data_IF_741807707280
#
_entry.id   IF_741807707280
#
_cell.length_a   1.000
_cell.length_b   1.000
_cell.length_c   1.000
_cell.angle_alpha   90.00
_cell.angle_beta   90.00
_cell.angle_gamma   90.00
#
_symmetry.space_group_name_H-M   'P 1'
#
loop_
_entity.id
_entity.type
_entity.pdbx_description
1 polymer ?
#
# COMPACT_ATOMS: atom_id res chain seq x y z
N UNK A 1 -7.95 12.47 3.08
CA UNK A 1 -7.09 11.26 2.25
C UNK A 1 -7.58 10.20 2.50
N UNK A 2 -7.97 9.43 1.61
CA UNK A 2 -8.09 8.17 1.88
C UNK A 2 -6.57 6.98 1.91
N UNK A 3 -7.04 5.80 2.49
CA UNK A 3 -5.71 4.68 2.67
C UNK A 3 -4.82 4.85 1.10
N UNK A 4 -5.80 4.36 -0.04
CA UNK A 4 -5.38 4.27 -1.27
C UNK A 4 -4.29 5.60 -1.74
N UNK A 5 -5.03 6.84 -1.28
CA UNK A 5 -4.53 8.44 -1.71
C UNK A 5 -2.93 8.31 -1.09
N UNK A 6 -3.14 7.53 0.62
CA UNK A 6 -1.75 7.81 1.05
C UNK A 6 -0.56 6.84 0.67
N UNK A 7 -1.01 5.73 -0.17
CA UNK A 7 -0.31 4.87 -0.32
C UNK A 7 0.65 4.90 -1.50
N UNK A 8 -0.50 5.70 -2.46
CA UNK A 8 -0.17 6.55 -4.02
C UNK A 8 1.75 7.99 -3.72
N UNK A 9 0.87 8.61 -2.90
CA UNK A 9 1.90 9.32 -3.06
C UNK A 9 2.70 8.86 -1.57
N UNK A 10 2.69 8.09 -0.99
CA UNK A 10 4.05 7.93 -0.22
C UNK A 10 5.11 7.00 -1.35
N UNK A 11 4.29 6.06 -2.16
CA UNK A 11 4.91 5.75 -3.25
C UNK A 11 5.66 6.31 -4.26
N UNK A 12 5.11 7.41 -4.52
CA UNK A 12 5.48 8.69 -5.65
C UNK A 12 6.79 9.19 -4.76
N UNK A 13 6.65 9.80 -3.15
CA UNK A 13 7.12 10.57 -2.56
C UNK A 13 8.98 10.10 -2.68
N UNK A 14 8.92 8.04 -2.46
CA UNK A 14 10.01 7.40 -2.87
C UNK A 14 9.99 6.91 -4.23
N UNK A 15 9.75 7.58 -4.93
CA UNK A 15 10.37 7.21 -6.30
C UNK A 15 9.87 5.95 -7.01
N UNK A 16 9.15 5.31 -6.29
CA UNK A 16 8.43 3.43 -6.33
C UNK A 16 7.46 3.68 -7.91
N UNK A 17 8.05 2.89 -8.70
CA UNK A 17 6.78 2.10 -9.33
C UNK A 17 5.88 1.66 -8.61
N UNK A 18 4.57 1.08 -9.20
CA UNK A 18 3.48 -0.19 -8.64
C UNK A 18 4.01 -1.25 -8.74
N UNK A 19 4.88 -1.62 -9.43
CA UNK A 19 5.20 -2.88 -9.57
C UNK A 19 6.78 -3.27 -9.39
N UNK A 20 7.25 -2.33 -8.65
CA UNK A 20 8.24 -2.44 -7.52
C UNK A 20 7.48 -3.03 -6.21
N UNK A 21 6.41 -1.63 -6.04
CA UNK A 21 5.53 -2.06 -4.82
C UNK A 21 4.88 -4.51 -5.18
N UNK A 22 4.26 -4.37 -5.92
CA UNK A 22 3.42 -5.14 -6.51
C UNK A 22 4.60 -6.57 -5.98
N UNK A 23 6.13 -6.19 -6.45
CA UNK A 23 7.20 -7.38 -6.60
C UNK A 23 7.28 -7.91 -5.31
N UNK A 24 7.27 -7.07 -4.12
CA UNK A 24 8.06 -6.40 -2.64
C UNK A 24 6.87 -7.41 -2.20
N UNK A 25 5.19 -7.24 -2.33
CA UNK A 25 4.16 -7.90 -1.54
C UNK A 25 4.09 -9.01 -2.12
N UNK A 26 4.63 -9.84 -3.43
CA UNK A 26 3.97 -10.66 -4.04
C UNK A 26 2.85 -10.88 -4.36
N UNK A 27 2.14 -9.86 -5.36
CA UNK A 27 1.22 -9.57 -6.13
C UNK A 27 1.30 -8.97 -7.49
N UNK A 28 0.24 -9.41 -8.25
CA UNK A 28 0.25 -7.90 -9.34
C UNK A 28 -0.03 -6.91 -9.10
N UNK A 29 0.56 -5.75 -10.81
CA UNK A 29 0.61 -4.58 -10.78
C UNK A 29 -0.85 -4.01 -10.34
N UNK A 30 -1.68 -4.57 -11.08
CA UNK A 30 -3.21 -4.42 -10.95
C UNK A 30 -3.63 -4.25 -9.98
N UNK A 31 -3.37 -4.94 -8.87
CA UNK A 31 -3.85 -5.00 -7.17
C UNK A 31 -3.04 -3.90 -6.87
N UNK A 32 -2.15 -3.42 -6.71
CA UNK A 32 -1.41 -1.76 -6.70
C UNK A 32 -2.13 -0.61 -6.47
N UNK A 33 -2.66 -1.09 -8.24
CA UNK A 33 -3.85 -0.19 -8.87
C UNK A 33 -5.20 -0.17 -8.23
N UNK A 34 -5.41 -1.32 -7.55
CA UNK A 34 -6.54 -1.59 -6.88
C UNK A 34 -7.04 -0.55 -5.44
N UNK A 35 -5.43 -0.62 -4.87
CA UNK A 35 -5.50 -0.17 -3.14
C UNK A 35 -5.24 1.19 -3.60
N UNK A 36 -4.17 2.10 -4.60
CA UNK A 36 -4.63 3.65 -4.67
C UNK A 36 -5.42 3.74 -5.14
N UNK A 37 -6.48 3.24 -5.71
CA UNK A 37 -7.80 4.02 -6.02
C UNK A 37 -8.70 3.23 -5.52
N UNK A 38 -8.46 2.90 -3.87
CA UNK A 38 -9.51 2.39 -3.20
C UNK A 38 -10.82 1.49 -3.34
N UNK A 39 -10.66 0.70 -4.37
CA UNK A 39 -11.29 -0.33 -5.09
C UNK A 39 -10.75 -1.24 -4.07
N UNK A 40 -10.02 -1.60 -3.77
CA UNK A 40 -10.07 -2.61 -2.29
C UNK A 40 -8.63 -2.35 -1.61
N UNK A 41 -9.19 -2.66 -0.20
CA UNK A 41 -8.11 -2.73 1.26
C UNK A 41 -7.01 -3.59 1.01
N UNK A 42 -5.45 -3.54 1.17
CA UNK A 42 -4.25 -4.64 1.04
C UNK A 42 -5.34 -5.55 1.94
N UNK A 43 -5.19 -6.39 1.66
CA UNK A 43 -5.53 -7.75 2.67
C UNK A 43 -4.60 -8.95 2.59
N UNK A 44 -3.50 -8.60 2.94
CA UNK A 44 -2.46 -9.33 2.98
C UNK A 44 -1.97 -10.24 4.13
N UNK A 45 -1.22 -11.71 3.67
CA UNK A 45 -0.65 -12.04 5.47
C UNK A 45 0.58 -11.40 6.02
N UNK A 46 0.48 -11.48 7.10
CA UNK A 46 1.82 -10.62 7.67
C UNK A 46 2.87 -10.67 6.96
N UNK A 47 3.47 -11.68 6.63
CA UNK A 47 5.02 -11.51 5.99
C UNK A 47 4.90 -10.76 4.87
N UNK A 48 3.96 -10.48 4.19
CA UNK A 48 3.68 -9.25 2.92
C UNK A 48 3.11 -7.99 3.00
N UNK A 49 2.23 -8.02 4.80
CA UNK A 49 1.95 -6.84 4.67
C UNK A 49 3.25 -6.01 5.77
N UNK A 50 3.99 -6.69 6.29
CA UNK A 50 5.32 -6.03 6.37
C UNK A 50 6.60 -6.09 5.32
N UNK A 51 6.47 -6.60 4.59
CA UNK A 51 7.16 -6.42 3.24
C UNK A 51 6.61 -5.09 2.25
N UNK A 52 4.87 -4.69 2.97
CA UNK A 52 4.68 -3.08 2.22
C UNK A 52 4.51 -2.26 2.71
N UNK A 53 4.87 -2.15 4.58
CA UNK A 53 5.53 -1.33 5.40
C UNK A 53 6.96 -1.16 5.35
N UNK A 54 7.59 -1.93 5.38
CA UNK A 54 8.99 -1.71 4.94
C UNK A 54 9.18 -1.21 3.26
N UNK A 55 8.52 -1.95 2.32
CA UNK A 55 8.66 -1.04 1.23
C UNK A 55 8.32 0.67 1.13
N UNK A 56 7.03 0.63 1.74
CA UNK A 56 6.77 2.42 1.80
C UNK A 56 7.42 3.03 2.80
N UNK A 57 8.32 2.62 3.57
CA UNK A 57 8.64 2.91 4.77
C UNK A 57 7.43 3.58 5.68
N UNK A 58 6.82 3.20 5.95
CA UNK A 58 5.23 3.49 6.79
C UNK A 58 4.96 2.07 7.94
N UNK A 59 4.20 3.00 8.79
CA UNK A 59 4.32 2.12 10.16
C UNK A 59 2.69 1.87 9.88
N UNK A 60 2.54 0.62 10.85
CA UNK A 60 1.29 -0.17 11.09
C UNK A 60 0.14 0.76 11.07
N UNK A 61 0.46 1.28 12.16
CA UNK A 61 -0.44 3.30 12.71
C UNK A 61 -1.20 3.63 12.00
N UNK A 62 0.06 4.13 10.99
CA UNK A 62 -0.76 5.10 9.58
C UNK A 62 -1.25 4.45 8.48
N UNK A 63 -1.37 2.92 8.07
CA UNK A 63 -2.34 1.89 7.78
C UNK A 63 -3.88 1.72 8.33
N UNK A 64 -3.20 1.70 9.71
CA UNK A 64 -4.74 1.41 9.80
C UNK A 64 -5.47 3.11 10.49
N UNK A 65 -4.74 4.17 10.90
CA UNK A 65 -5.44 5.28 10.67
C UNK A 65 -6.29 5.75 9.45
N UNK A 66 -5.87 4.97 8.38
CA UNK A 66 -6.10 5.71 6.95
C UNK A 66 -7.14 4.43 6.58
N UNK A 67 -7.65 3.62 7.16
CA UNK A 67 -9.01 2.97 6.73
C UNK A 67 -10.40 2.74 7.88
N UNK A 68 -9.80 3.94 9.56
CA UNK A 68 -10.80 3.79 10.18
C UNK A 68 -11.92 5.09 9.52
N UNK A 69 -11.77 6.12 8.59
CA UNK A 69 -12.81 6.95 7.94
C UNK A 69 -13.55 6.05 6.94
N UNK A 70 -14.72 5.32 7.70
CA UNK A 70 -16.14 5.33 7.48
C UNK A 70 -17.41 5.80 8.14
#
# INVERSE_FOLDING_TARGET
MTLGQKLRERRESLGLTRLQIAKACDVVESTVINWETDRHVPKLYPAKMKALCDTLNFTLEELAAASINE
#
